data_IF_276865349633
#
_entry.id   IF_276865349633
#
_cell.length_a   1.000
_cell.length_b   1.000
_cell.length_c   1.000
_cell.angle_alpha   90.00
_cell.angle_beta   90.00
_cell.angle_gamma   90.00
#
_symmetry.space_group_name_H-M   'P 1'
#
loop_
_entity.id
_entity.type
_entity.pdbx_description
1 polymer ?
#
# COMPACT_ATOMS: atom_id res chain seq x y z
N UNK A 1 -4.78 10.56 3.73
CA UNK A 1 -3.43 11.22 2.81
C UNK A 1 -3.15 11.94 3.72
N UNK A 2 -1.69 12.15 4.24
CA UNK A 2 -1.04 12.98 5.01
C UNK A 2 0.04 13.38 3.97
N UNK A 3 0.20 15.33 4.45
CA UNK A 3 0.95 15.55 3.29
C UNK A 3 2.35 16.02 4.36
N UNK A 4 3.48 16.36 3.59
CA UNK A 4 3.97 17.00 5.13
C UNK A 4 4.36 17.59 6.27
N UNK A 5 3.66 16.33 7.13
CA UNK A 5 3.79 16.07 8.01
C UNK A 5 5.18 15.39 8.78
N UNK A 6 5.48 15.61 10.31
CA UNK A 6 6.15 15.39 10.80
C UNK A 6 5.79 14.57 12.28
N UNK A 7 6.50 13.49 12.81
CA UNK A 7 6.37 12.97 13.80
C UNK A 7 4.52 12.27 14.16
N UNK A 8 3.78 11.17 13.17
CA UNK A 8 2.77 11.24 12.77
C UNK A 8 2.84 9.67 13.28
N UNK A 9 2.35 9.27 14.67
CA UNK A 9 1.63 8.08 14.99
C UNK A 9 0.30 7.56 14.76
N UNK A 10 0.66 6.69 14.19
CA UNK A 10 -1.36 5.62 14.12
C UNK A 10 -1.41 4.18 14.00
N UNK A 11 -2.24 3.92 15.17
CA UNK A 11 -1.80 2.74 15.46
C UNK A 11 -3.62 1.64 16.22
N UNK A 12 -3.90 0.69 16.10
CA UNK A 12 -4.55 0.21 16.40
C UNK A 12 -5.47 -0.80 15.18
N UNK A 13 -6.04 -1.77 15.53
CA UNK A 13 -6.54 -3.30 14.80
C UNK A 13 -8.02 -2.67 13.77
N UNK A 14 -8.04 -1.26 13.93
CA UNK A 14 -9.18 -0.73 13.04
C UNK A 14 -8.71 -0.63 11.25
N UNK A 15 -9.41 -0.48 10.56
CA UNK A 15 -8.48 -0.32 9.16
C UNK A 15 -9.49 0.69 8.23
N UNK A 16 -9.17 0.77 6.47
CA UNK A 16 -10.04 1.63 5.86
C UNK A 16 -10.16 0.02 4.57
N UNK A 17 -11.27 0.20 4.36
CA UNK A 17 -11.88 -0.40 3.23
C UNK A 17 -12.72 0.33 2.47
N UNK A 18 -12.27 -0.07 0.85
CA UNK A 18 -12.89 0.56 -0.31
C UNK A 18 -13.89 -0.77 -1.23
N UNK A 19 -14.65 0.28 -1.97
CA UNK A 19 -15.40 -0.82 -2.51
C UNK A 19 -14.61 -0.79 -4.18
N UNK A 20 -13.06 -1.39 -4.17
CA UNK A 20 -12.13 -1.45 -5.36
C UNK A 20 -12.76 -2.35 -5.91
N UNK A 21 -13.82 -3.35 -6.08
CA UNK A 21 -13.90 -4.72 -6.91
C UNK A 21 -15.30 -3.49 -8.07
N UNK A 22 -15.75 -2.61 -8.06
CA UNK A 22 -16.87 -2.03 -8.71
C UNK A 22 -15.71 -1.06 -10.05
N UNK A 23 -14.80 -0.42 -9.17
CA UNK A 23 -13.52 -0.09 -10.14
C UNK A 23 -12.66 -0.93 -10.53
N UNK A 24 -12.09 -2.08 -10.22
CA UNK A 24 -11.20 -3.20 -10.94
C UNK A 24 -11.73 -3.35 -12.35
N UNK A 25 -13.18 -3.32 -12.62
CA UNK A 25 -13.82 -3.85 -13.87
C UNK A 25 -14.01 -2.41 -14.87
N UNK A 26 -13.77 -1.20 -13.89
CA UNK A 26 -13.96 0.25 -15.10
C UNK A 26 -12.65 -0.33 -15.75
N UNK A 27 -11.77 0.01 -14.34
CA UNK A 27 -9.97 -0.16 -15.19
C UNK A 27 -9.26 -0.91 -15.97
N UNK A 28 -9.73 -2.48 -16.16
CA UNK A 28 -9.58 -3.15 -17.02
C UNK A 28 -9.66 -3.05 -18.46
N UNK A 29 -10.89 -2.22 -18.21
CA UNK A 29 -10.99 -1.93 -19.82
C UNK A 29 -10.92 -0.36 -20.74
N UNK A 30 -10.21 0.12 -19.45
CA UNK A 30 -9.69 1.76 -19.51
C UNK A 30 -8.68 2.05 -18.61
N UNK A 31 -7.43 1.87 -18.81
CA UNK A 31 -5.98 1.32 -18.11
C UNK A 31 -5.80 2.88 -17.57
N UNK A 32 -5.82 3.60 -18.59
CA UNK A 32 -5.79 5.62 -18.55
C UNK A 32 -6.59 5.69 -17.04
N UNK A 33 -7.17 5.16 -16.87
CA UNK A 33 -8.25 5.84 -15.81
C UNK A 33 -7.96 5.26 -14.55
N UNK A 34 -7.32 6.37 -13.47
CA UNK A 34 -6.53 6.23 -12.17
C UNK A 34 -7.42 5.90 -11.32
N UNK A 35 -7.09 5.04 -10.40
CA UNK A 35 -8.05 5.02 -8.96
C UNK A 35 -7.20 5.68 -7.74
N UNK A 36 -7.43 5.60 -6.49
CA UNK A 36 -6.77 5.97 -5.46
C UNK A 36 -6.28 4.92 -4.85
N UNK A 37 -5.56 5.62 -3.52
CA UNK A 37 -5.09 4.54 -2.77
C UNK A 37 -5.68 4.52 -1.30
N UNK A 38 -5.85 3.48 -0.16
CA UNK A 38 -6.03 3.87 0.92
C UNK A 38 -5.59 4.64 1.72
N UNK A 39 -3.90 4.40 2.02
CA UNK A 39 -3.36 5.66 2.17
C UNK A 39 -2.06 6.01 1.75
N UNK A 40 -1.78 7.38 1.92
CA UNK A 40 -0.27 7.99 0.98
C UNK A 40 -0.08 9.17 2.31
N UNK A 41 1.16 8.18 2.47
CA UNK A 41 2.41 9.29 2.95
C UNK A 41 3.08 10.02 1.95
N UNK A 42 3.28 11.36 2.10
CA UNK A 42 3.83 12.08 0.42
C UNK A 42 4.86 13.57 1.55
N UNK A 43 5.98 13.16 1.12
CA UNK A 43 6.59 14.36 1.88
C UNK A 43 6.43 14.18 3.70
N UNK A 44 6.46 13.01 4.17
CA UNK A 44 6.10 12.73 5.88
C UNK A 44 7.60 12.61 6.32
N UNK A 45 7.92 12.90 7.44
CA UNK A 45 8.90 12.12 8.00
C UNK A 45 8.92 11.95 9.78
N UNK A 46 9.15 10.87 10.46
CA UNK A 46 8.89 10.36 11.33
C UNK A 46 7.39 9.28 11.32
N UNK A 47 7.26 8.69 10.56
CA UNK A 47 5.89 8.73 10.61
C UNK A 47 5.90 6.77 11.05
N UNK A 48 4.76 6.68 12.04
CA UNK A 48 4.80 4.96 12.31
C UNK A 48 3.11 5.01 12.05
N UNK A 49 3.10 3.49 11.34
CA UNK A 49 1.64 2.99 11.32
C UNK A 49 1.87 1.41 11.60
N UNK A 50 1.06 0.92 12.28
CA UNK A 50 1.10 -0.04 13.09
C UNK A 50 -0.45 -0.86 13.82
N UNK A 51 -0.04 -2.25 13.23
CA UNK A 51 -1.79 -2.61 13.34
C UNK A 51 -2.60 -2.77 12.46
N UNK A 52 -2.96 -1.89 11.66
CA UNK A 52 -3.66 -1.35 10.60
C UNK A 52 -3.96 -2.56 9.74
N UNK A 53 -5.75 -2.52 9.08
CA UNK A 53 -6.24 -2.88 7.79
C UNK A 53 -6.39 -2.17 7.11
N UNK A 54 -6.10 -2.87 5.77
CA UNK A 54 -6.26 -2.22 4.49
C UNK A 54 -6.67 -3.29 3.64
N UNK A 55 -7.88 -2.85 2.69
CA UNK A 55 -8.45 -3.68 1.50
C UNK A 55 -9.34 -3.24 0.76
N UNK A 56 -9.31 -3.61 -0.29
CA UNK A 56 -10.05 -3.70 -0.98
C UNK A 56 -9.37 -1.73 -2.23
N UNK A 57 -8.29 -1.20 -2.02
CA UNK A 57 -8.21 -0.13 -2.84
C UNK A 57 -8.10 -0.41 -4.26
N UNK A 58 -9.17 0.89 -5.21
CA UNK A 58 -9.13 0.74 -6.48
C UNK A 58 -7.73 0.66 -7.15
N UNK A 59 -6.83 0.76 -6.88
CA UNK A 59 -5.35 0.92 -6.98
C UNK A 59 -4.50 0.42 -5.65
N UNK A 60 -3.51 1.11 -5.86
CA UNK A 60 -2.06 0.97 -4.47
C UNK A 60 -2.89 1.02 -3.11
N UNK A 61 -2.80 0.17 -2.36
CA UNK A 61 -3.73 -0.05 -1.25
C UNK A 61 -2.39 0.93 -0.46
N UNK A 62 -0.94 0.75 0.07
CA UNK A 62 -0.40 1.89 0.75
C UNK A 62 0.80 2.55 -0.25
N UNK A 63 0.79 3.84 -0.36
CA UNK A 63 1.82 4.64 -0.76
C UNK A 63 2.72 5.46 -0.05
N UNK A 64 4.08 5.20 0.35
CA UNK A 64 4.77 5.83 0.19
C UNK A 64 5.16 6.79 -0.47
N UNK A 65 5.39 7.83 -0.62
CA UNK A 65 6.50 8.72 -1.24
C UNK A 65 7.29 10.06 -1.17
N UNK A 66 8.00 10.39 -1.35
CA UNK A 66 8.90 11.09 -0.87
C UNK A 66 9.08 11.28 0.53
N UNK A 67 9.06 10.39 1.63
CA UNK A 67 9.00 10.37 2.62
C UNK A 67 10.74 9.79 3.59
N UNK A 68 10.74 10.08 4.49
CA UNK A 68 12.07 9.31 5.39
C UNK A 68 11.42 8.81 6.50
N UNK A 69 12.40 7.90 6.90
CA UNK A 69 11.89 6.99 8.32
C UNK A 69 10.63 7.04 8.74
N UNK A 70 9.93 6.10 7.83
CA UNK A 70 8.64 5.32 7.76
C UNK A 70 8.90 4.14 8.43
N UNK A 71 7.95 3.71 9.41
CA UNK A 71 7.66 2.30 9.81
C UNK A 71 5.99 1.65 9.74
N UNK A 72 6.19 0.70 9.29
CA UNK A 72 4.76 0.22 8.47
C UNK A 72 5.35 -1.54 9.14
N UNK A 73 4.38 -1.44 10.55
CA UNK A 73 4.46 -2.90 10.99
C UNK A 73 3.22 -2.86 11.45
N UNK A 74 2.82 -4.51 11.43
CA UNK A 74 2.04 -5.36 12.17
C UNK A 74 0.68 -5.54 11.00
N UNK A 75 0.55 -4.42 9.53
CA UNK A 75 -0.50 -4.49 9.05
C UNK A 75 -1.06 -5.78 8.10
N UNK A 76 -2.20 -5.52 7.90
CA UNK A 76 -3.25 -6.47 7.16
C UNK A 76 -3.40 -5.99 5.82
N UNK A 77 -3.02 -6.08 4.67
CA UNK A 77 -3.27 -5.51 3.54
C UNK A 77 -3.71 -6.95 2.86
N UNK A 78 -5.13 -6.74 2.21
CA UNK A 78 -6.20 -7.91 1.85
C UNK A 78 -7.11 -7.36 0.57
N UNK A 79 -7.01 -8.45 -0.21
CA UNK A 79 -7.97 -8.33 -1.31
C UNK A 79 -9.35 -9.34 -0.98
N UNK A 80 -10.66 -9.01 -1.24
CA UNK A 80 -11.88 -9.55 -0.76
C UNK A 80 -12.10 -10.61 -1.83
N UNK A 81 -11.89 -10.47 -2.97
CA UNK A 81 -11.96 -11.19 -4.38
C UNK A 81 -10.75 -11.84 -4.53
N UNK A 82 -11.06 -13.10 -5.05
CA UNK A 82 -9.87 -14.05 -5.45
C UNK A 82 -9.92 -14.04 -6.90
N UNK A 83 -10.53 -13.20 -7.95
CA UNK A 83 -10.46 -12.73 -9.09
C UNK A 83 -8.95 -11.64 -9.37
N UNK A 84 -8.39 -11.95 -10.04
CA UNK A 84 -6.88 -10.89 -10.33
C UNK A 84 -7.23 -10.84 -12.15
N UNK A 85 -6.46 -9.88 -12.05
CA UNK A 85 -5.89 -9.39 -13.09
C UNK A 85 -7.15 -8.43 -14.46
N UNK A 86 -7.14 -8.95 -15.28
CA UNK A 86 -7.75 -8.73 -16.39
C UNK A 86 -9.62 -8.62 -15.91
N UNK A 87 -9.76 -9.22 -15.05
CA UNK A 87 -10.80 -9.49 -15.02
C UNK A 87 -11.48 -9.39 -13.12
N UNK A 88 -9.99 -8.68 -12.47
CA UNK A 88 -9.95 -8.63 -10.95
C UNK A 88 -9.66 -7.62 -10.65
N UNK A 89 -8.63 -8.09 -9.72
CA UNK A 89 -8.08 -6.79 -8.73
C UNK A 89 -6.78 -6.63 -9.66
N UNK A 90 -6.48 -5.71 -10.01
CA UNK A 90 -5.59 -5.41 -10.72
C UNK A 90 -4.74 -3.81 -10.74
N UNK A 91 -3.23 -4.02 -10.70
CA UNK A 91 -2.49 -2.74 -9.93
C UNK A 91 -2.78 -2.03 -8.49
N UNK A 92 -2.99 -2.99 -7.85
CA UNK A 92 -3.17 -3.25 -6.27
C UNK A 92 -2.12 -3.62 -5.36
N UNK A 93 -1.13 -2.83 -6.04
CA UNK A 93 0.15 -2.94 -5.32
C UNK A 93 0.08 -2.73 -3.29
N UNK A 94 0.46 -3.92 -3.14
CA UNK A 94 0.05 -3.55 -1.15
C UNK A 94 1.10 -2.67 -0.66
N UNK A 95 2.57 -2.14 -0.89
CA UNK A 95 3.34 -1.43 -0.61
C UNK A 95 4.21 -0.85 -1.61
N UNK A 96 3.68 0.49 -2.28
CA UNK A 96 4.24 1.23 -2.95
C UNK A 96 5.11 2.53 -2.16
N UNK A 97 6.33 2.12 -2.61
CA UNK A 97 7.73 3.22 -1.86
C UNK A 97 8.57 3.99 -3.35
N UNK A 98 8.47 5.18 -3.39
CA UNK A 98 8.86 6.40 -4.17
C UNK A 98 9.28 7.04 -3.66
N UNK A 99 10.78 7.29 -4.15
CA UNK A 99 11.56 8.71 -3.75
C UNK A 99 12.23 8.71 -2.57
N UNK A 100 11.80 7.39 -1.49
CA UNK A 100 11.63 7.81 0.10
C UNK A 100 13.11 7.37 0.74
N UNK A 101 13.55 7.11 1.86
CA UNK A 101 14.42 6.89 2.61
C UNK A 101 14.17 6.52 3.44
N UNK A 102 14.56 5.16 3.80
CA UNK A 102 14.89 4.29 5.57
C UNK A 102 13.18 4.38 5.94
N UNK A 103 12.65 3.84 5.11
CA UNK A 103 11.17 2.89 5.05
C UNK A 103 11.51 1.13 5.40
N UNK A 104 10.95 0.93 7.07
CA UNK A 104 10.62 -0.08 7.22
C UNK A 104 9.55 -0.96 7.32
N UNK A 105 9.31 -1.81 6.64
CA UNK A 105 7.80 -3.11 6.18
C UNK A 105 8.39 -4.09 7.39
N UNK A 106 7.46 -4.36 8.55
CA UNK A 106 7.56 -5.33 9.36
C UNK A 106 6.79 -6.35 9.88
N UNK A 107 6.51 -7.15 9.79
CA UNK A 107 5.80 -8.22 10.60
C UNK A 107 4.23 -8.31 9.98
N UNK A 108 4.06 -8.20 8.90
CA UNK A 108 2.61 -7.59 7.56
C UNK A 108 2.19 -8.62 6.86
N UNK A 109 1.18 -9.12 6.86
CA UNK A 109 0.32 -10.08 6.05
C UNK A 109 0.20 -9.10 4.98
N UNK A 110 0.49 -8.89 3.39
CA UNK A 110 0.26 -8.35 2.23
C UNK A 110 -0.10 -9.25 0.86
N UNK A 111 -1.40 -8.84 1.11
CA UNK A 111 -1.63 -9.33 -0.63
C UNK A 111 -1.98 -8.33 -1.44
N UNK A 112 -1.89 -8.72 -2.78
CA UNK A 112 -2.26 -7.83 -3.93
C UNK A 112 -3.16 -8.76 -5.33
N UNK A 113 -3.08 -7.82 -6.01
CA UNK A 113 -3.42 -8.09 -7.26
C UNK A 113 -2.27 -7.88 -8.44
N UNK A 114 -1.04 -7.46 -7.50
CA UNK A 114 0.31 -6.83 -8.29
C UNK A 114 1.45 -6.87 -7.43
N UNK A 115 2.41 -5.77 -7.24
CA UNK A 115 3.40 -5.89 -6.65
C UNK A 115 2.66 -6.21 -5.10
N UNK A 116 3.50 -7.09 -4.35
CA UNK A 116 3.20 -7.33 -2.94
C UNK A 116 4.02 -5.45 -2.17
N UNK A 117 5.14 -5.89 -2.60
CA UNK A 117 5.99 -4.41 -2.34
C UNK A 117 7.01 -3.81 -3.28
N UNK A 118 6.68 -2.78 -3.96
CA UNK A 118 7.58 -2.58 -4.69
C UNK A 118 8.20 -0.76 -4.64
N UNK A 119 9.65 -0.99 -4.45
CA UNK A 119 10.17 0.04 -4.85
C UNK A 119 10.83 0.64 -5.83
N UNK A 120 10.41 1.86 -6.18
CA UNK A 120 10.67 2.62 -7.18
C UNK A 120 11.59 3.84 -6.86
N UNK A 121 11.76 4.23 -8.22
CA UNK A 121 13.05 5.02 -8.39
C UNK A 121 13.54 6.49 -7.23
N UNK A 122 14.53 6.85 -7.18
CA UNK A 122 14.59 7.46 -5.72
C UNK A 122 14.60 7.01 -4.12
N UNK A 123 14.54 5.51 -4.51
CA UNK A 123 14.00 5.03 -3.22
C UNK A 123 15.27 4.20 -2.39
N UNK A 124 15.98 4.78 -0.92
CA UNK A 124 17.17 4.44 -0.43
C UNK A 124 16.98 3.96 1.03
N UNK A 125 17.67 2.90 1.72
CA UNK A 125 17.84 2.83 2.76
C UNK A 125 16.26 1.63 3.09
N UNK A 126 15.91 0.63 2.35
CA UNK A 126 14.01 0.07 2.63
C UNK A 126 14.68 -1.47 3.18
N UNK A 127 14.02 -1.60 4.29
CA UNK A 127 13.88 -2.91 4.97
C UNK A 127 12.20 -3.64 4.85
N UNK A 128 12.39 -4.87 4.35
CA UNK A 128 11.13 -5.57 4.08
C UNK A 128 11.73 -7.12 5.13
N UNK A 129 10.74 -6.70 6.11
CA UNK A 129 11.54 -8.17 7.18
C UNK A 129 10.36 -8.53 7.88
N UNK A 130 9.86 -10.67 8.08
CA UNK A 130 9.19 -11.03 8.74
C UNK A 130 7.51 -10.80 7.54
N UNK A 131 7.45 -10.41 6.41
CA UNK A 131 6.44 -10.26 5.67
C UNK A 131 5.86 -12.02 5.38
N UNK A 132 4.37 -11.82 5.47
CA UNK A 132 3.78 -13.24 4.53
C UNK A 132 3.25 -12.85 3.62
N UNK A 133 3.66 -12.59 2.73
CA UNK A 133 3.28 -12.20 0.69
C UNK A 133 2.14 -13.42 0.43
N UNK A 134 1.17 -12.89 -0.46
CA UNK A 134 0.49 -13.52 -1.19
C UNK A 134 -0.28 -13.06 -2.16
N UNK A 135 -0.20 -14.25 -3.03
CA UNK A 135 -0.89 -13.61 -4.52
C UNK A 135 -0.77 -12.55 -5.11
N UNK A 136 0.44 -11.50 -4.75
CA UNK A 136 1.23 -10.74 -5.70
C UNK A 136 1.84 -11.77 -6.98
N UNK A 137 2.53 -10.66 -7.83
CA UNK A 137 3.24 -11.05 -8.91
C UNK A 137 5.00 -10.51 -9.09
#
# INVERSE_FOLDING_TARGET
>A
MLRNSSNVTVRGPGGIRAPGGTFWGVRNKRPEVRGYCLLKLDGCQDVRISGMRFMDSPMYQVVVARSSNVWLQGLQITLSSAVLGDSGAHNTDGVSIIASNEVYIRDSVIESGDDNVVIKEGSHHISAEGLVLRRGK
#
